data_IF_755172745985
#
_entry.id   IF_755172745985
#
_cell.length_a   1.000
_cell.length_b   1.000
_cell.length_c   1.000
_cell.angle_alpha   90.00
_cell.angle_beta   90.00
_cell.angle_gamma   90.00
#
_symmetry.space_group_name_H-M   'P 1'
#
loop_
_entity.id
_entity.type
_entity.pdbx_description
1 polymer ?
#
# COMPACT_ATOMS: atom_id res chain seq x y z
N UNK A 1 -11.19 9.55 -4.32
CA UNK A 1 -10.05 10.85 -4.02
C UNK A 1 -9.90 10.89 -2.96
N UNK A 2 -8.48 10.59 -1.86
CA UNK A 2 -8.23 10.32 -0.38
C UNK A 2 -7.64 11.51 -0.18
N UNK A 3 -8.72 11.70 0.87
CA UNK A 3 -8.92 13.11 1.28
C UNK A 3 -7.91 12.46 2.97
N UNK A 4 -7.49 11.66 3.27
CA UNK A 4 -6.78 11.17 4.73
C UNK A 4 -5.46 11.43 4.75
N UNK A 5 -4.80 11.85 5.55
CA UNK A 5 -3.50 11.86 5.55
C UNK A 5 -2.59 10.12 5.60
N UNK A 6 -3.19 9.50 6.23
CA UNK A 6 -2.89 8.07 6.54
C UNK A 6 -3.57 7.26 6.46
N UNK A 7 -3.61 6.60 5.87
CA UNK A 7 -4.37 5.29 5.13
C UNK A 7 -4.21 4.08 6.11
N UNK A 8 -5.11 2.91 5.38
CA UNK A 8 -5.26 1.78 6.27
C UNK A 8 -4.75 1.06 4.84
N UNK A 9 -4.82 -0.33 5.94
CA UNK A 9 -4.74 -1.56 4.55
C UNK A 9 -5.32 -1.54 3.56
N UNK A 10 -6.64 -1.70 4.25
CA UNK A 10 -7.65 -1.64 3.52
C UNK A 10 -7.88 -0.66 2.50
N UNK A 11 -7.86 0.54 3.01
CA UNK A 11 -8.47 1.75 2.11
C UNK A 11 -7.01 1.77 0.78
N UNK A 12 -5.74 1.39 1.18
CA UNK A 12 -4.94 1.34 0.23
C UNK A 12 -5.43 0.27 -0.96
N UNK A 13 -5.72 -1.37 -0.26
CA UNK A 13 -5.82 -2.15 -0.75
C UNK A 13 -7.51 -1.74 -1.85
N UNK A 14 -8.34 -1.18 -1.88
CA UNK A 14 -9.11 -0.67 -2.54
C UNK A 14 -9.38 0.88 -3.21
N UNK A 15 -8.04 1.07 -2.84
CA UNK A 15 -7.34 2.45 -4.08
C UNK A 15 -7.07 1.54 -5.63
N UNK A 16 -6.15 0.51 -4.71
CA UNK A 16 -5.20 0.39 -5.52
C UNK A 16 -5.81 -0.78 -6.50
N UNK A 17 -7.33 -1.39 -6.04
CA UNK A 17 -7.66 -2.70 -6.68
C UNK A 17 -7.07 -3.75 -6.16
N UNK A 18 -6.18 -4.28 -5.18
CA UNK A 18 -5.89 -5.72 -5.18
C UNK A 18 -6.45 -6.57 -3.60
N UNK A 19 -6.05 -7.02 -3.35
CA UNK A 19 -6.25 -7.82 -1.91
C UNK A 19 -5.58 -7.25 -0.99
N UNK A 20 -6.43 -7.16 0.40
CA UNK A 20 -5.42 -6.59 1.53
C UNK A 20 -4.47 -7.21 1.51
N UNK A 21 -4.26 -8.75 1.31
CA UNK A 21 -2.98 -9.12 2.02
C UNK A 21 -1.53 -8.74 1.09
N UNK A 22 -2.28 -8.58 -0.34
CA UNK A 22 -0.93 -7.86 -0.97
C UNK A 22 -0.65 -6.45 -0.23
N UNK A 23 -1.46 -5.79 -0.01
CA UNK A 23 -1.06 -4.34 0.85
C UNK A 23 -0.50 -4.63 1.37
N UNK A 24 -0.68 -5.78 2.91
CA UNK A 24 -0.23 -5.86 4.07
C UNK A 24 1.31 -6.62 3.59
N UNK A 25 1.27 -7.33 2.33
CA UNK A 25 2.66 -8.00 1.88
C UNK A 25 3.64 -7.00 1.77
N UNK A 26 3.15 -6.22 0.88
CA UNK A 26 4.03 -4.75 0.76
C UNK A 26 4.34 -3.76 1.74
N UNK A 27 3.81 -3.91 2.61
CA UNK A 27 3.93 -2.89 3.86
C UNK A 27 4.71 -3.54 4.26
N UNK A 28 4.87 -4.79 5.03
CA UNK A 28 5.65 -6.05 5.67
C UNK A 28 7.11 -6.21 5.08
N UNK A 29 7.10 -5.79 3.57
CA UNK A 29 8.39 -6.25 3.22
C UNK A 29 9.20 -4.92 2.68
N UNK A 30 8.36 -3.72 2.91
CA UNK A 30 9.17 -2.72 3.18
C UNK A 30 8.41 -2.05 1.46
N UNK A 31 8.19 -2.11 0.56
CA UNK A 31 8.03 -2.32 -1.08
C UNK A 31 6.89 -0.60 -0.74
N UNK A 32 5.70 -0.54 0.43
CA UNK A 32 5.32 0.44 0.65
C UNK A 32 5.60 0.85 1.78
N UNK A 33 6.13 2.23 1.80
CA UNK A 33 6.60 3.10 2.82
C UNK A 33 5.48 2.89 4.36
N UNK A 34 5.29 2.53 5.11
CA UNK A 34 4.32 2.14 6.06
C UNK A 34 4.99 2.15 7.42
N UNK A 35 3.86 2.99 8.29
CA UNK A 35 4.50 2.52 9.95
C UNK A 35 3.17 1.33 10.43
N UNK A 36 4.08 0.68 11.10
CA UNK A 36 3.28 -0.23 12.21
C UNK A 36 3.33 0.29 13.25
N UNK A 37 1.27 0.12 13.42
CA UNK A 37 0.97 0.60 14.42
C UNK A 37 -0.18 -0.21 15.41
N UNK A 38 0.64 -1.01 16.32
CA UNK A 38 -0.19 -2.08 16.72
C UNK A 38 -0.26 -3.21 16.06
N UNK A 39 -1.31 -3.61 15.87
CA UNK A 39 -1.05 -4.71 14.20
C UNK A 39 -1.98 -4.13 13.23
N UNK A 40 -1.77 -2.91 13.27
CA UNK A 40 -2.72 -2.49 12.01
C UNK A 40 -1.41 -1.83 11.59
N UNK A 41 -1.31 -2.27 9.97
CA UNK A 41 0.05 -0.86 9.18
C UNK A 41 -0.87 0.70 8.77
N UNK A 42 -0.37 1.41 8.89
CA UNK A 42 -0.39 2.78 8.70
C UNK A 42 0.38 3.31 7.44
N UNK A 43 -0.51 3.93 6.04
CA UNK A 43 0.27 4.26 4.89
C UNK A 43 0.11 5.78 4.71
N UNK A 44 1.19 6.05 4.51
CA UNK A 44 1.02 8.02 4.51
C UNK A 44 0.51 7.95 2.78
N UNK A 45 -0.65 8.89 2.92
CA UNK A 45 -1.16 9.23 1.61
C UNK A 45 0.37 9.68 0.54
N UNK A 46 0.75 10.66 1.24
CA UNK A 46 2.09 11.16 0.03
C UNK A 46 3.23 10.07 0.18
N UNK A 47 3.06 9.14 0.54
CA UNK A 47 4.03 8.15 0.47
C UNK A 47 3.43 7.43 -0.38
N UNK A 48 2.13 7.21 -0.63
CA UNK A 48 1.72 6.65 -1.73
C UNK A 48 1.48 7.45 -2.76
N UNK A 49 1.21 8.21 -2.41
CA UNK A 49 1.18 9.02 -3.98
C UNK A 49 2.53 9.38 -4.70
N UNK A 50 3.54 9.57 -3.82
CA UNK A 50 4.84 9.75 -4.44
C UNK A 50 5.39 8.42 -5.34
N UNK A 51 4.85 7.17 -4.92
CA UNK A 51 5.43 5.84 -5.56
C UNK A 51 4.52 6.15 -6.60
N UNK A 52 3.67 6.17 -6.40
CA UNK A 52 2.60 5.84 -7.94
C UNK A 52 3.22 7.00 -8.91
N UNK A 53 3.34 8.32 -8.62
CA UNK A 53 3.69 9.05 -9.59
C UNK A 53 4.62 8.93 -9.96
N UNK A 54 5.39 8.74 -9.39
CA UNK A 54 7.40 7.96 -10.04
C UNK A 54 7.07 7.10 -10.99
N UNK A 55 6.11 6.08 -10.67
CA UNK A 55 6.33 5.16 -11.70
C UNK A 55 6.91 3.77 -11.62
N UNK A 56 7.02 3.78 -10.61
CA UNK A 56 7.63 2.75 -10.24
C UNK A 56 6.97 1.37 -10.20
N UNK A 57 6.42 1.04 -11.03
CA UNK A 57 5.41 -0.31 -10.96
C UNK A 57 5.76 -1.16 -10.79
N UNK A 58 7.73 -1.26 -11.16
CA UNK A 58 7.69 -2.50 -11.24
C UNK A 58 7.60 -3.26 -9.50
N UNK A 59 7.72 -2.47 -8.14
CA UNK A 59 7.34 -2.81 -7.37
C UNK A 59 5.78 -3.08 -6.85
N UNK A 60 5.19 -2.87 -8.15
CA UNK A 60 3.43 -3.04 -8.22
C UNK A 60 3.57 -4.51 -9.20
N UNK A 61 4.66 -5.22 -9.55
CA UNK A 61 4.34 -5.89 -10.75
C UNK A 61 3.00 -6.76 -10.15
N UNK A 62 2.19 -7.61 -10.90
CA UNK A 62 1.13 -7.98 -10.90
C UNK A 62 1.46 -9.73 -10.31
N UNK A 63 2.69 -9.58 -9.82
CA UNK A 63 2.49 -10.74 -9.28
C UNK A 63 1.51 -11.30 -8.65
N UNK A 64 0.77 -12.58 -8.95
CA UNK A 64 -0.75 -12.30 -8.26
C UNK A 64 -0.45 -13.03 -6.68
N UNK A 65 -1.34 -12.45 -6.04
CA UNK A 65 -0.98 -13.02 -4.39
C UNK A 65 -1.38 -14.35 -4.35
N UNK A 66 -0.46 -14.96 -3.31
CA UNK A 66 -0.92 -16.39 -3.30
C UNK A 66 -2.08 -16.45 -2.78
N UNK A 67 -2.39 -17.79 -3.14
CA UNK A 67 -4.47 -17.73 -2.78
C UNK A 67 -4.31 -18.88 -1.67
#
# INVERSE_FOLDING_TARGET
MLKKEILTVREVADYLRVSRVTVWRWCQEGTIPASRIGRNWRIRRDDLVRLLDEGHSPSFSPSPPPQ
#
